data_IF_155419232885
#
_entry.id   IF_155419232885
#
_cell.length_a   1.000
_cell.length_b   1.000
_cell.length_c   1.000
_cell.angle_alpha   90.00
_cell.angle_beta   90.00
_cell.angle_gamma   90.00
#
_symmetry.space_group_name_H-M   'P 1'
#
loop_
_entity.id
_entity.type
_entity.pdbx_description
1 polymer ?
#
# COMPACT_ATOMS: atom_id res chain seq x y z
N UNK A 1 1.27 16.40 -26.70
CA UNK A 1 1.72 14.85 -26.34
C UNK A 1 0.86 14.69 -25.55
N UNK A 2 0.14 13.74 -25.10
CA UNK A 2 -0.58 12.85 -24.06
C UNK A 2 0.18 12.65 -22.93
N UNK A 3 0.30 12.98 -21.60
CA UNK A 3 1.33 12.39 -20.79
C UNK A 3 1.08 11.14 -20.21
N UNK A 4 2.28 10.36 -20.41
CA UNK A 4 2.59 8.87 -20.43
C UNK A 4 2.15 8.44 -19.10
N UNK A 5 0.92 7.18 -19.04
CA UNK A 5 0.61 7.06 -17.87
C UNK A 5 1.87 6.92 -16.41
N UNK A 6 1.32 7.12 -15.44
CA UNK A 6 2.60 6.65 -14.24
C UNK A 6 2.01 5.58 -13.42
N UNK A 7 2.89 4.48 -13.86
CA UNK A 7 2.45 3.53 -12.47
C UNK A 7 2.19 3.96 -11.59
N UNK A 8 0.64 2.71 -11.10
CA UNK A 8 0.27 3.75 -9.75
C UNK A 8 0.43 1.98 -9.39
N UNK A 9 0.77 1.60 -8.09
CA UNK A 9 0.47 0.38 -6.52
C UNK A 9 -0.32 0.73 -5.70
N UNK A 10 -1.58 0.43 -5.93
CA UNK A 10 -2.21 0.54 -4.43
C UNK A 10 -2.39 -0.81 -3.35
N UNK A 11 -1.98 -0.39 -2.29
CA UNK A 11 -1.72 -1.27 -1.13
C UNK A 11 -3.13 -1.27 -0.53
N UNK A 12 -3.55 -2.68 -0.82
CA UNK A 12 -4.82 -2.45 0.34
C UNK A 12 -4.44 -3.23 1.23
N UNK A 13 -4.67 -2.58 2.72
CA UNK A 13 -4.86 -3.49 3.98
C UNK A 13 -6.14 -3.28 4.40
N UNK A 14 -6.70 -4.47 5.02
CA UNK A 14 -7.70 -5.15 5.39
C UNK A 14 -7.79 -4.08 7.18
N UNK A 15 -8.80 -3.26 7.13
CA UNK A 15 -9.33 -2.32 7.91
C UNK A 15 -9.14 -3.93 9.54
N UNK A 16 -8.65 -4.60 9.68
CA UNK A 16 -8.63 -5.49 10.91
C UNK A 16 -8.08 -4.56 12.13
N UNK A 17 -8.71 -5.19 13.90
CA UNK A 17 -7.84 -4.40 14.69
C UNK A 17 -6.62 -5.05 14.69
N UNK A 18 -5.33 -4.34 15.20
CA UNK A 18 -4.47 -5.23 15.92
C UNK A 18 -4.67 -6.17 16.83
N UNK A 19 -4.37 -7.23 16.79
CA UNK A 19 -4.90 -8.25 17.78
C UNK A 19 -4.06 -8.02 18.69
N UNK A 20 -4.96 -8.19 20.32
CA UNK A 20 -4.51 -8.36 21.33
C UNK A 20 -3.54 -6.73 21.73
N UNK A 21 -4.35 -5.54 21.55
CA UNK A 21 -4.58 -4.06 22.01
C UNK A 21 -5.19 -4.07 23.15
N UNK A 22 -4.32 -2.69 23.84
CA UNK A 22 -4.67 -2.79 25.16
C UNK A 22 -6.26 -1.62 25.47
N UNK A 23 -6.93 -1.65 26.66
CA UNK A 23 -8.10 -1.20 26.39
C UNK A 23 -8.31 0.34 26.31
N UNK A 24 -8.72 1.01 25.09
CA UNK A 24 -8.25 2.60 24.68
C UNK A 24 -7.47 2.40 24.22
N UNK A 25 -6.22 1.92 23.14
CA UNK A 25 -5.30 1.92 22.33
C UNK A 25 -6.06 1.90 21.08
N UNK A 26 -5.39 2.98 20.14
CA UNK A 26 -5.85 2.76 18.23
C UNK A 26 -5.37 1.53 17.84
N UNK A 27 -6.68 1.65 17.07
CA UNK A 27 -6.60 -0.51 16.37
C UNK A 27 -6.41 -0.11 15.26
N UNK A 28 -5.71 0.69 14.71
CA UNK A 28 -5.08 0.68 13.33
C UNK A 28 -3.34 1.45 13.66
N UNK A 29 -3.16 1.05 14.69
CA UNK A 29 -1.63 1.85 14.54
C UNK A 29 -0.74 1.53 13.26
N UNK A 30 -0.61 0.35 12.63
CA UNK A 30 -0.49 0.01 11.27
C UNK A 30 -0.23 1.23 10.20
N UNK A 31 -1.74 1.88 10.46
CA UNK A 31 -1.57 2.90 9.05
C UNK A 31 -0.41 3.85 9.49
N UNK A 32 -0.44 4.76 10.60
CA UNK A 32 0.48 5.71 10.50
C UNK A 32 2.17 5.03 10.62
N UNK A 33 2.28 3.82 11.25
CA UNK A 33 3.70 2.86 10.66
C UNK A 33 4.21 2.88 9.27
N UNK A 34 3.08 2.57 8.33
CA UNK A 34 2.77 2.45 7.11
C UNK A 34 3.06 3.88 6.02
N UNK A 35 2.45 4.50 6.78
CA UNK A 35 2.95 6.23 6.52
C UNK A 35 4.29 6.69 6.48
N UNK A 36 4.91 6.12 7.64
CA UNK A 36 6.07 6.78 7.99
C UNK A 36 7.10 6.22 7.06
N UNK A 37 6.75 4.51 7.21
CA UNK A 37 8.13 4.22 6.38
C UNK A 37 7.91 4.36 4.77
N UNK A 38 6.50 4.48 4.35
CA UNK A 38 6.60 5.17 2.63
C UNK A 38 6.89 6.66 2.89
N UNK A 39 6.86 7.83 3.90
CA UNK A 39 7.48 8.66 3.62
C UNK A 39 9.08 9.03 4.04
N UNK A 40 9.45 7.81 4.40
CA UNK A 40 10.75 7.63 4.89
C UNK A 40 11.27 7.43 3.33
N UNK A 41 11.05 6.38 2.37
CA UNK A 41 11.43 5.76 1.08
C UNK A 41 11.30 7.07 0.14
N UNK A 42 10.02 8.14 0.19
CA UNK A 42 10.14 9.40 -0.78
C UNK A 42 11.18 10.06 -0.40
N UNK A 43 11.79 10.14 0.57
CA UNK A 43 12.72 11.04 0.88
C UNK A 43 14.07 10.29 0.65
N UNK A 44 14.25 8.79 -0.08
CA UNK A 44 15.07 8.37 0.13
C UNK A 44 15.27 8.59 -1.56
N UNK A 45 14.50 8.75 -2.47
CA UNK A 45 13.88 8.79 -4.00
C UNK A 45 13.66 7.43 -4.59
N UNK A 46 13.18 6.41 -3.11
CA UNK A 46 13.39 4.66 -4.01
C UNK A 46 11.65 4.72 -4.57
N UNK A 47 10.81 5.27 -3.95
CA UNK A 47 9.36 5.43 -4.32
C UNK A 47 8.83 6.81 -3.88
N UNK A 48 7.71 7.09 -4.47
CA UNK A 48 6.76 8.32 -4.03
C UNK A 48 5.30 8.06 -3.29
N UNK A 49 5.19 8.41 -2.93
CA UNK A 49 3.61 8.90 -2.44
C UNK A 49 2.58 9.32 -3.49
N UNK A 50 1.69 8.42 -4.60
CA UNK A 50 1.28 9.15 -5.27
C UNK A 50 -0.15 10.07 -4.94
N UNK A 51 -1.04 9.53 -3.94
CA UNK A 51 -2.11 10.43 -3.09
C UNK A 51 -1.62 9.92 -1.95
N UNK A 52 -2.84 10.44 -0.41
CA UNK A 52 -3.21 10.37 0.23
C UNK A 52 -3.79 9.08 0.58
N UNK A 53 -2.99 8.32 2.11
CA UNK A 53 -3.69 7.12 2.10
C UNK A 53 -5.31 7.24 2.72
N UNK A 54 -5.92 6.44 2.06
CA UNK A 54 -7.82 6.28 2.43
C UNK A 54 -8.64 5.17 2.91
N UNK A 55 -9.53 5.15 3.38
CA UNK A 55 -10.45 4.15 3.72
C UNK A 55 -11.05 3.81 2.50
N UNK A 56 -11.04 2.54 1.71
CA UNK A 56 -11.65 1.98 0.94
C UNK A 56 -12.77 0.61 1.12
N UNK A 57 -13.79 0.77 1.24
CA UNK A 57 -14.72 -0.60 1.68
C UNK A 57 -14.26 -1.08 3.20
N UNK A 58 -13.59 -2.14 3.25
CA UNK A 58 -13.24 -2.76 4.24
C UNK A 58 -11.59 -2.65 4.46
N UNK A 59 -10.78 -1.85 3.36
CA UNK A 59 -9.75 -1.91 3.67
C UNK A 59 -9.06 -0.30 4.03
N UNK A 60 -7.59 -0.18 4.54
CA UNK A 60 -7.07 1.08 3.90
C UNK A 60 -6.29 0.86 2.94
N UNK A 61 -6.25 1.70 1.92
CA UNK A 61 -5.49 2.27 0.84
C UNK A 61 -4.30 3.06 0.57
N UNK A 62 -2.73 2.50 0.49
CA UNK A 62 -1.86 3.60 0.29
C UNK A 62 -1.43 3.67 -1.38
N UNK A 63 -1.14 4.96 -1.73
CA UNK A 63 -0.85 4.77 -3.18
C UNK A 63 0.70 5.23 -3.59
N UNK A 64 1.37 4.42 -4.08
CA UNK A 64 2.86 4.46 -4.53
C UNK A 64 3.48 4.47 -5.71
N UNK A 65 4.01 5.35 -6.34
CA UNK A 65 4.44 5.67 -7.53
C UNK A 65 5.65 5.67 -7.78
N UNK A 66 6.25 6.23 -9.22
CA UNK A 66 8.29 6.66 -9.25
C UNK A 66 8.93 5.75 -9.27
N UNK A 67 8.91 4.89 -9.35
CA UNK A 67 9.42 3.05 -9.35
C UNK A 67 8.99 2.32 -10.35
N UNK A 68 9.59 1.32 -10.66
CA UNK A 68 9.27 0.45 -11.15
C UNK A 68 8.24 -0.58 -10.85
N UNK A 69 7.67 -1.53 -11.56
CA UNK A 69 6.17 -2.06 -10.79
C UNK A 69 6.62 -3.47 -9.91
N UNK A 70 8.11 -4.13 -10.29
CA UNK A 70 8.69 -5.20 -9.38
C UNK A 70 9.07 -4.31 -7.89
N UNK A 71 9.54 -3.03 -8.03
CA UNK A 71 10.67 -1.96 -6.83
C UNK A 71 8.53 -1.88 -6.15
N UNK A 72 7.54 -1.43 -6.46
CA UNK A 72 6.64 -0.97 -5.99
C UNK A 72 6.13 -2.07 -5.19
N UNK A 73 6.02 -3.35 -6.17
CA UNK A 73 5.58 -4.41 -5.35
C UNK A 73 6.31 -5.13 -4.33
N UNK A 74 7.77 -4.96 -4.63
CA UNK A 74 8.47 -5.54 -3.30
C UNK A 74 7.86 -4.63 -2.00
N UNK A 75 8.37 -3.36 -2.43
CA UNK A 75 7.40 -2.45 -0.97
C UNK A 75 6.26 -2.87 -0.22
N UNK A 76 5.01 -2.80 -1.34
CA UNK A 76 4.14 -3.66 -0.97
C UNK A 76 4.01 -5.01 0.09
N UNK A 77 4.84 -5.75 -0.76
CA UNK A 77 5.26 -7.29 -0.42
C UNK A 77 5.57 -7.00 1.28
N UNK A 78 7.13 -6.26 1.14
CA UNK A 78 7.34 -6.31 2.42
C UNK A 78 6.43 -5.61 3.93
N UNK A 79 5.52 -4.38 3.64
CA UNK A 79 4.77 -3.88 4.58
C UNK A 79 3.48 -5.38 4.85
N UNK A 80 3.41 -5.92 4.00
CA UNK A 80 2.36 -6.87 3.94
C UNK A 80 3.19 -8.08 5.33
N UNK A 81 4.62 -8.44 5.31
CA UNK A 81 5.39 -8.92 5.87
C UNK A 81 5.03 -8.64 7.38
N UNK A 82 4.69 -7.18 8.22
CA UNK A 82 4.66 -7.11 9.47
C UNK A 82 3.52 -7.89 9.89
N UNK A 83 4.49 -7.94 11.34
CA UNK A 83 2.99 -8.58 12.17
C UNK A 83 2.02 -7.42 12.83
N UNK A 84 2.07 -6.41 12.63
CA UNK A 84 1.35 -5.24 12.78
C UNK A 84 -0.27 -5.09 11.77
N UNK A 85 0.20 -5.69 10.35
CA UNK A 85 -0.10 -5.94 9.22
C UNK A 85 -1.44 -6.89 8.97
N UNK A 86 -2.60 -6.55 9.04
CA UNK A 86 -3.38 -7.53 9.14
C UNK A 86 -3.11 -8.64 7.37
N UNK A 87 -3.79 -10.17 7.94
CA UNK A 87 -3.62 -10.95 6.71
C UNK A 87 -4.77 -10.72 6.01
N UNK A 88 -4.28 -10.96 4.31
CA UNK A 88 -5.28 -10.32 3.27
C UNK A 88 -4.91 -8.88 2.70
N UNK A 89 -4.02 -8.61 2.81
CA UNK A 89 -3.15 -7.71 2.41
C UNK A 89 -2.58 -7.92 0.65
N UNK A 90 -3.32 -7.06 -0.35
CA UNK A 90 -3.12 -7.11 -1.45
C UNK A 90 -2.60 -6.07 -2.28
N UNK A 91 -1.62 -5.56 -3.25
CA UNK A 91 -1.57 -4.96 -4.11
C UNK A 91 -2.57 -4.95 -5.60
N UNK A 92 -2.92 -3.39 -6.13
CA UNK A 92 -3.59 -3.37 -7.05
C UNK A 92 -2.40 -2.42 -7.98
N UNK A 93 -2.04 -3.09 -9.56
CA UNK A 93 -0.76 -2.36 -10.10
C UNK A 93 -2.12 -1.50 -11.51
N UNK A 94 -1.80 -0.56 -11.49
CA UNK A 94 -2.72 0.40 -12.46
C UNK A 94 -1.83 1.68 -12.74
N UNK A 95 -2.61 3.25 -13.76
CA UNK A 95 -2.17 4.25 -13.90
C UNK A 95 -2.43 5.41 -13.46
N UNK A 96 -2.10 5.96 -13.22
CA UNK A 96 -2.82 7.45 -12.57
C UNK A 96 -4.08 7.85 -13.74
N UNK A 97 -4.25 7.19 -14.47
CA UNK A 97 -5.31 7.49 -14.90
C UNK A 97 -6.60 6.92 -15.25
N UNK A 98 -6.46 5.86 -14.25
CA UNK A 98 -7.55 5.00 -12.85
C UNK A 98 -9.04 5.62 -12.53
N UNK A 99 -9.84 6.05 -13.26
CA UNK A 99 -11.30 6.80 -13.06
C UNK A 99 -11.62 5.91 -11.56
N UNK A 100 -11.49 4.68 -10.53
CA UNK A 100 -11.92 4.04 -9.79
C UNK A 100 -10.81 3.36 -8.93
N UNK A 101 -10.61 2.93 -7.96
CA UNK A 101 -9.51 2.10 -7.02
C UNK A 101 -9.89 0.89 -7.27
N UNK A 102 -8.84 -0.25 -7.43
CA UNK A 102 -9.09 -1.74 -7.42
C UNK A 102 -9.47 -1.96 -8.98
N UNK A 103 -9.31 -1.72 -9.77
CA UNK A 103 -9.49 -1.44 -11.46
C UNK A 103 -8.23 -2.34 -12.42
N UNK A 104 -7.16 -1.68 -11.39
CA UNK A 104 -6.15 -2.26 -12.24
C UNK A 104 -5.90 -4.00 -11.63
N UNK A 105 -4.24 -4.59 -11.82
CA UNK A 105 -3.92 -5.98 -12.18
C UNK A 105 -3.91 -6.54 -10.02
N UNK A 106 -4.50 -6.86 -9.73
CA UNK A 106 -4.82 -7.82 -8.19
C UNK A 106 -3.36 -8.32 -8.25
N UNK A 107 -2.61 -8.38 -7.18
CA UNK A 107 -1.35 -8.86 -7.04
C UNK A 107 -1.99 -9.76 -5.36
N UNK A 108 -1.68 -10.58 -5.20
CA UNK A 108 -1.60 -11.19 -3.49
C UNK A 108 -0.30 -10.84 -2.95
N UNK A 109 0.09 -10.41 -1.97
CA UNK A 109 0.76 -10.66 -0.86
C UNK A 109 0.66 -11.24 0.32
N UNK A 110 2.21 -11.25 1.27
CA UNK A 110 3.43 -11.20 0.37
C UNK A 110 3.49 -11.75 -0.97
N UNK A 111 4.40 -11.61 -1.78
CA UNK A 111 4.65 -11.89 -3.12
C UNK A 111 5.71 -13.14 -2.19
N UNK A 112 5.63 -14.44 -3.49
CA UNK A 112 6.23 -15.87 -2.94
C UNK A 112 7.32 -15.78 -2.51
N UNK A 113 8.41 -16.05 -1.82
CA UNK A 113 10.25 -16.11 -1.96
C UNK A 113 10.26 -16.54 -3.16
N UNK A 114 11.26 -16.17 -3.89
CA UNK A 114 11.81 -16.59 -5.31
C UNK A 114 12.58 -17.99 -4.91
#
# INVERSE_FOLDING_TARGET
>A
MGAVPVLVVEIHVPLLPAPNLPEGAYPFAWIEEIEDFLSDLEGQGDVEVFDDGEEHEDAYVFFVAGAGEEELLAVASHVATWDAVPAGTFAVVSDDGAEEFGLGRRVALPLPAA
#
